data_IF_572471442258
#
_entry.id   IF_572471442258
#
_cell.length_a   1.000
_cell.length_b   1.000
_cell.length_c   1.000
_cell.angle_alpha   90.00
_cell.angle_beta   90.00
_cell.angle_gamma   90.00
#
_symmetry.space_group_name_H-M   'P 1'
#
loop_
_entity.id
_entity.type
_entity.pdbx_description
1 polymer ?
#
# COMPACT_ATOMS: atom_id res chain seq x y z
N UNK A 1 4.49 -22.41 -3.75
CA UNK A 1 3.06 -22.31 -3.32
C UNK A 1 3.26 -20.76 -2.65
N UNK A 2 2.82 -19.57 -3.25
CA UNK A 2 2.20 -18.53 -2.89
C UNK A 2 1.72 -17.87 -1.62
N UNK A 3 2.32 -17.66 -0.77
CA UNK A 3 1.19 -16.79 0.23
C UNK A 3 0.29 -15.63 -0.21
N UNK A 4 -1.16 -15.76 -0.15
CA UNK A 4 -2.21 -15.37 -0.69
C UNK A 4 -1.57 -13.87 -0.14
N UNK A 5 -1.85 -12.69 -1.16
CA UNK A 5 -1.88 -11.14 -0.63
C UNK A 5 -3.49 -11.14 0.52
N UNK A 6 -3.43 -9.80 1.32
CA UNK A 6 -4.42 -9.74 1.93
C UNK A 6 -4.45 -10.39 3.49
N UNK A 7 -2.95 -10.74 3.98
CA UNK A 7 -3.43 -11.51 5.02
C UNK A 7 -2.78 -10.42 6.48
N UNK A 8 -3.28 -9.44 6.21
CA UNK A 8 -3.09 -8.18 7.62
C UNK A 8 -1.42 -7.53 7.91
N UNK A 9 -0.56 -8.71 7.27
CA UNK A 9 0.53 -8.29 7.52
C UNK A 9 0.89 -7.56 6.58
N UNK A 10 1.88 -6.23 7.03
CA UNK A 10 2.93 -5.85 6.03
C UNK A 10 3.88 -6.20 5.58
N UNK A 11 4.61 -6.56 4.13
CA UNK A 11 5.59 -7.10 3.28
C UNK A 11 6.47 -6.07 3.64
N UNK A 12 8.03 -7.39 4.06
CA UNK A 12 9.05 -6.41 4.27
C UNK A 12 9.72 -5.96 3.04
N UNK A 13 9.35 -4.88 3.50
CA UNK A 13 10.04 -3.59 2.15
C UNK A 13 11.43 -3.79 1.81
N UNK A 14 12.08 -4.58 3.16
CA UNK A 14 14.21 -4.33 2.82
C UNK A 14 14.38 -5.44 1.61
N UNK A 15 13.42 -6.31 1.55
CA UNK A 15 13.78 -7.54 0.41
C UNK A 15 13.79 -6.55 -0.83
N UNK A 16 13.14 -5.34 -1.17
CA UNK A 16 13.13 -4.99 -2.62
C UNK A 16 14.40 -3.55 -2.64
N UNK A 17 15.40 -3.87 -1.57
CA UNK A 17 16.92 -3.16 -1.90
C UNK A 17 17.44 -3.51 -2.82
N UNK A 18 17.88 -2.72 -3.86
CA UNK A 18 18.79 -2.41 -4.99
C UNK A 18 17.69 -2.70 -6.41
N UNK A 19 16.23 -2.61 -6.81
CA UNK A 19 15.74 -3.04 -7.80
C UNK A 19 15.66 -1.16 -8.26
N UNK A 20 16.38 -0.41 -7.90
CA UNK A 20 16.65 1.04 -8.68
C UNK A 20 15.80 1.16 -10.06
N UNK A 21 15.99 0.08 -10.60
CA UNK A 21 15.38 0.79 -12.22
C UNK A 21 14.04 -0.41 -12.44
N UNK A 22 13.54 -0.41 -11.56
CA UNK A 22 11.54 -1.64 -11.91
C UNK A 22 11.00 -0.77 -11.31
N UNK A 23 9.43 -0.22 -11.79
CA UNK A 23 8.69 0.47 -11.48
C UNK A 23 8.00 -1.00 -11.27
N UNK A 24 7.59 -0.64 -9.64
CA UNK A 24 6.77 -1.57 -9.36
C UNK A 24 5.69 -0.88 -8.57
N UNK A 25 4.43 -1.29 -8.54
CA UNK A 25 2.91 -1.38 -7.94
C UNK A 25 2.96 -2.07 -6.67
N UNK A 26 3.68 -1.00 -5.15
CA UNK A 26 3.56 -1.56 -3.95
C UNK A 26 1.77 -2.04 -3.95
N UNK A 27 1.35 -2.74 -3.42
CA UNK A 27 0.18 -3.88 -2.45
C UNK A 27 0.57 -4.41 -1.57
N UNK A 28 -0.72 -4.65 -0.60
CA UNK A 28 -0.83 -5.63 0.63
C UNK A 28 -1.07 -4.99 1.75
N UNK A 29 -1.57 -4.66 3.03
CA UNK A 29 -1.74 -3.80 3.62
C UNK A 29 -1.97 -2.66 4.08
N UNK A 30 -1.99 -1.93 2.90
CA UNK A 30 -1.43 -0.41 3.07
C UNK A 30 -2.62 0.23 3.71
N UNK A 31 -2.67 1.05 4.42
CA UNK A 31 -3.55 1.94 4.98
C UNK A 31 -3.30 3.65 5.54
N UNK A 32 -4.43 4.10 6.31
CA UNK A 32 -3.63 5.73 6.61
C UNK A 32 -2.32 5.83 7.07
N UNK A 33 -2.45 5.13 8.19
CA UNK A 33 -1.20 4.62 9.06
C UNK A 33 -0.23 4.31 8.82
N UNK A 34 0.37 3.58 7.25
CA UNK A 34 1.19 3.14 7.11
C UNK A 34 1.98 3.25 5.88
N UNK A 35 0.93 4.22 4.78
CA UNK A 35 0.93 4.13 3.21
C UNK A 35 2.24 5.09 3.03
N UNK A 36 2.48 6.44 3.92
CA UNK A 36 3.41 7.14 3.81
C UNK A 36 5.09 6.55 4.42
N UNK A 37 4.80 5.99 4.92
CA UNK A 37 6.41 5.13 5.31
C UNK A 37 6.69 4.10 4.20
N UNK A 38 5.64 3.43 3.74
CA UNK A 38 5.50 2.86 2.37
C UNK A 38 6.43 3.66 1.25
N UNK A 39 5.57 4.41 0.31
CA UNK A 39 6.00 5.25 -0.25
C UNK A 39 7.71 5.73 -0.14
N UNK A 40 7.77 5.97 1.23
CA UNK A 40 9.03 6.33 1.36
C UNK A 40 10.47 5.50 1.71
N UNK A 41 9.72 4.08 1.81
CA UNK A 41 10.97 3.07 2.17
C UNK A 41 11.82 2.61 0.42
N UNK A 42 10.18 2.11 -0.49
CA UNK A 42 10.12 1.96 -1.40
C UNK A 42 10.40 2.62 -2.54
N UNK A 43 9.61 3.72 -2.43
CA UNK A 43 9.83 4.48 -3.79
C UNK A 43 8.68 4.03 -5.11
N UNK A 44 7.84 3.29 -4.68
CA UNK A 44 6.60 2.39 -5.72
C UNK A 44 6.69 3.46 -7.35
N UNK A 45 6.37 2.85 -8.20
CA UNK A 45 5.39 3.94 -9.46
C UNK A 45 4.17 4.23 -8.85
N UNK A 46 3.59 3.20 -7.97
CA UNK A 46 1.89 3.21 -7.79
C UNK A 46 1.92 2.53 -6.52
N UNK A 47 0.95 2.63 -5.98
CA UNK A 47 0.03 1.82 -4.88
C UNK A 47 -1.08 1.07 -4.99
N UNK A 48 -1.52 0.08 -4.71
CA UNK A 48 -3.08 -0.44 -4.99
C UNK A 48 -2.89 -0.83 -3.60
N UNK A 49 -4.80 -0.49 -3.34
CA UNK A 49 -5.74 0.00 -1.76
C UNK A 49 -6.50 -1.62 -2.12
N UNK A 50 -7.20 -2.39 -1.58
CA UNK A 50 -7.80 -3.19 -1.34
C UNK A 50 -8.25 -2.89 0.02
N UNK A 51 -8.19 -3.59 1.35
CA UNK A 51 -8.84 -3.93 2.41
C UNK A 51 -8.41 -2.27 3.40
N UNK A 52 -7.32 -1.81 3.03
CA UNK A 52 -7.26 -0.48 3.49
C UNK A 52 -8.30 0.23 3.53
N UNK A 53 -8.90 0.59 2.72
CA UNK A 53 -9.68 1.64 2.23
C UNK A 53 -11.40 1.24 2.39
N UNK A 54 -11.61 0.04 3.41
CA UNK A 54 -12.48 -0.80 3.54
C UNK A 54 -13.17 -0.61 5.01
N UNK A 55 -14.74 -0.40 5.16
CA UNK A 55 -15.51 -0.03 6.78
C UNK A 55 -15.79 -1.45 7.32
N UNK A 56 -16.14 -2.82 5.42
CA UNK A 56 -16.28 -4.22 6.13
C UNK A 56 -15.79 -4.46 4.68
N UNK A 57 -15.70 -5.89 4.64
CA UNK A 57 -14.91 -6.74 3.93
C UNK A 57 -16.03 -6.75 2.40
N UNK A 58 -15.10 -6.12 1.72
CA UNK A 58 -15.74 -5.73 0.02
C UNK A 58 -16.53 -4.48 -0.21
N UNK A 59 -16.55 -3.66 1.45
CA UNK A 59 -17.68 -2.39 1.51
C UNK A 59 -16.78 -1.11 1.19
N UNK A 60 -16.00 -0.58 0.49
CA UNK A 60 -15.59 0.30 0.35
C UNK A 60 -15.61 1.68 0.89
N UNK A 61 -15.40 2.51 1.70
CA UNK A 61 -15.32 3.95 2.34
C UNK A 61 -14.56 4.86 1.59
N UNK A 62 -15.67 5.75 0.54
CA UNK A 62 -15.41 7.00 0.14
C UNK A 62 -14.65 8.10 0.65
N UNK A 63 -14.07 7.97 2.13
CA UNK A 63 -13.76 9.32 2.77
C UNK A 63 -12.23 8.32 3.06
N UNK A 64 -12.27 7.36 3.29
CA UNK A 64 -10.94 6.93 3.88
C UNK A 64 -9.96 6.86 2.10
N UNK A 65 -10.76 6.59 1.20
CA UNK A 65 -10.29 6.49 -0.20
C UNK A 65 -9.76 8.27 -0.45
N UNK A 66 -10.34 8.96 -0.16
CA UNK A 66 -10.20 10.77 -0.11
C UNK A 66 -8.86 10.51 0.84
N UNK A 67 -8.48 10.41 1.95
CA UNK A 67 -7.63 10.59 2.91
C UNK A 67 -6.47 9.84 2.23
N UNK A 68 -6.43 8.77 1.91
CA UNK A 68 -5.52 7.98 1.53
C UNK A 68 -4.72 8.30 0.37
N UNK A 69 -5.53 9.09 -0.99
CA UNK A 69 -5.40 9.71 -1.57
C UNK A 69 -4.72 11.10 -1.59
N UNK A 70 -4.95 11.81 -0.25
CA UNK A 70 -4.32 13.25 -0.19
C UNK A 70 -2.93 12.67 0.53
N UNK A 71 -3.10 11.57 1.18
CA UNK A 71 -1.99 11.24 2.01
C UNK A 71 -0.62 10.36 0.85
N UNK A 72 -1.24 9.79 0.03
CA UNK A 72 -0.28 9.57 -1.34
C UNK A 72 0.87 10.36 -2.17
N UNK A 73 -0.96 12.08 -2.56
CA UNK A 73 -0.30 13.10 -2.89
C UNK A 73 1.22 14.17 -2.26
N UNK A 74 0.96 13.40 -0.81
CA UNK A 74 1.92 14.35 0.36
C UNK A 74 3.03 13.86 0.02
N UNK A 75 3.73 12.84 -0.32
CA UNK A 75 4.80 11.68 -0.17
C UNK A 75 5.81 12.08 -1.22
#
# INVERSE_FOLDING_TARGET
>A
LGKLGGTGKTFDWDLLSGLSNIRVILAGGLNESNVQKAIRQVRPYAVDLSSGVEVEKGIKDATKIQILTELVYQT
#
